data_IF_395553485574
#
_entry.id   IF_395553485574
#
_cell.length_a   1.000
_cell.length_b   1.000
_cell.length_c   1.000
_cell.angle_alpha   90.00
_cell.angle_beta   90.00
_cell.angle_gamma   90.00
#
_symmetry.space_group_name_H-M   'P 1'
#
loop_
_entity.id
_entity.type
_entity.pdbx_description
1 polymer ?
#
# COMPACT_ATOMS: atom_id res chain seq x y z
N UNK A 1 14.99 -10.28 -63.35
CA UNK A 1 15.79 -9.75 -63.09
C UNK A 1 16.88 -10.33 -62.53
N UNK A 2 17.81 -11.16 -62.97
CA UNK A 2 19.19 -10.70 -63.02
C UNK A 2 20.07 -10.57 -61.75
N UNK A 3 21.22 -11.70 -62.02
CA UNK A 3 21.87 -12.47 -62.71
C UNK A 3 22.79 -13.27 -61.72
N UNK A 4 23.11 -14.80 -62.10
CA UNK A 4 24.48 -15.32 -62.32
C UNK A 4 25.64 -15.20 -61.19
N UNK A 5 26.23 -15.71 -60.38
CA UNK A 5 27.60 -16.24 -61.14
C UNK A 5 28.02 -17.48 -60.55
N UNK A 6 28.19 -18.52 -61.26
CA UNK A 6 28.52 -19.39 -60.88
C UNK A 6 30.20 -19.83 -61.34
N UNK A 7 31.05 -20.37 -60.09
CA UNK A 7 32.17 -21.03 -60.43
C UNK A 7 32.36 -22.48 -59.50
N UNK A 8 31.96 -23.56 -59.28
CA UNK A 8 32.84 -24.46 -60.07
C UNK A 8 33.87 -25.17 -59.93
N UNK A 9 34.23 -26.66 -59.58
CA UNK A 9 34.54 -27.77 -59.28
C UNK A 9 35.14 -28.38 -58.20
N UNK A 10 34.82 -29.90 -58.53
CA UNK A 10 35.11 -30.77 -57.30
C UNK A 10 36.99 -31.45 -57.82
N UNK A 11 37.16 -31.95 -56.91
CA UNK A 11 37.19 -33.55 -57.09
C UNK A 11 37.06 -34.39 -55.64
N UNK A 12 36.08 -35.65 -55.78
CA UNK A 12 36.13 -36.27 -55.01
C UNK A 12 37.42 -37.19 -53.72
N UNK A 13 37.10 -37.16 -52.36
CA UNK A 13 38.13 -37.55 -51.73
C UNK A 13 37.38 -38.82 -50.80
N UNK A 14 36.87 -39.42 -51.94
CA UNK A 14 36.24 -41.13 -50.90
C UNK A 14 37.39 -41.47 -49.90
N UNK A 15 36.60 -41.01 -48.20
CA UNK A 15 36.69 -41.54 -47.41
C UNK A 15 35.86 -42.57 -46.92
N UNK A 16 36.46 -43.58 -46.68
CA UNK A 16 35.10 -45.21 -46.34
C UNK A 16 34.82 -44.91 -45.08
N UNK A 17 33.47 -44.97 -45.31
CA UNK A 17 32.37 -45.36 -44.41
C UNK A 17 32.80 -46.39 -43.42
N UNK A 18 33.41 -45.83 -41.79
CA UNK A 18 34.26 -46.88 -40.72
C UNK A 18 32.62 -47.09 -40.00
N UNK A 19 32.12 -47.74 -40.15
CA UNK A 19 30.80 -48.43 -39.31
C UNK A 19 31.58 -48.97 -38.32
N UNK A 20 31.75 -48.49 -37.26
CA UNK A 20 31.82 -48.49 -35.36
C UNK A 20 31.00 -49.50 -34.91
N UNK A 21 31.58 -50.84 -34.72
CA UNK A 21 30.02 -51.24 -33.92
C UNK A 21 29.25 -50.96 -32.74
N UNK A 22 28.35 -50.56 -33.05
CA UNK A 22 27.27 -50.02 -31.81
C UNK A 22 27.35 -51.09 -30.39
N UNK A 23 29.23 -51.25 -30.14
CA UNK A 23 29.24 -51.48 -28.58
C UNK A 23 27.72 -50.88 -27.85
N UNK A 24 26.92 -51.27 -27.15
CA UNK A 24 26.02 -51.29 -26.07
C UNK A 24 26.96 -51.01 -25.05
N UNK A 25 27.38 -49.39 -25.25
CA UNK A 25 27.86 -48.81 -23.75
C UNK A 25 26.87 -48.48 -22.98
N UNK A 26 26.83 -48.94 -21.51
CA UNK A 26 26.20 -48.68 -20.85
C UNK A 26 26.50 -47.70 -20.31
N UNK A 27 25.65 -46.52 -19.79
CA UNK A 27 26.60 -45.17 -19.97
C UNK A 27 27.47 -45.09 -18.23
N UNK A 28 28.64 -44.86 -18.77
CA UNK A 28 29.36 -44.97 -18.04
C UNK A 28 29.06 -44.30 -16.36
N UNK A 29 29.23 -44.76 -15.15
CA UNK A 29 28.77 -44.62 -14.03
C UNK A 29 29.22 -43.05 -12.95
N UNK A 30 30.49 -42.70 -14.15
CA UNK A 30 30.70 -41.02 -13.89
C UNK A 30 29.73 -40.32 -14.69
N UNK A 31 28.90 -40.25 -15.51
CA UNK A 31 28.34 -39.38 -16.37
C UNK A 31 27.06 -39.96 -15.71
N UNK A 32 26.62 -40.73 -14.74
CA UNK A 32 25.03 -40.91 -14.75
C UNK A 32 25.13 -40.47 -13.33
N UNK A 33 25.94 -40.33 -12.33
CA UNK A 33 26.63 -39.70 -11.10
C UNK A 33 26.30 -38.26 -11.50
N UNK A 34 27.18 -37.81 -12.35
CA UNK A 34 26.85 -36.39 -12.74
C UNK A 34 25.71 -35.61 -13.26
N UNK A 35 24.82 -36.34 -14.18
CA UNK A 35 23.49 -36.62 -14.55
C UNK A 35 22.36 -36.55 -13.36
N UNK A 36 22.75 -37.06 -12.36
CA UNK A 36 22.11 -37.15 -10.85
C UNK A 36 22.61 -35.95 -10.01
N UNK A 37 23.64 -35.77 -9.89
CA UNK A 37 24.36 -34.41 -9.22
C UNK A 37 23.72 -32.91 -10.09
N UNK A 38 23.86 -32.94 -11.15
CA UNK A 38 22.70 -31.83 -11.52
C UNK A 38 21.35 -31.53 -11.69
N UNK A 39 20.99 -32.94 -11.84
CA UNK A 39 19.13 -33.04 -11.62
C UNK A 39 19.04 -32.35 -10.34
N UNK A 40 19.62 -33.14 -9.11
CA UNK A 40 19.57 -32.27 -8.16
C UNK A 40 19.84 -31.23 -7.59
N UNK A 41 20.93 -30.15 -8.26
CA UNK A 41 21.40 -28.68 -7.82
C UNK A 41 19.85 -28.50 -8.49
N UNK A 42 19.70 -28.61 -9.88
CA UNK A 42 18.32 -27.85 -10.36
C UNK A 42 17.28 -27.51 -9.89
N UNK A 43 17.04 -29.43 -9.33
CA UNK A 43 15.59 -29.33 -8.56
C UNK A 43 15.81 -28.22 -7.26
N UNK A 44 16.97 -28.56 -6.58
CA UNK A 44 17.28 -27.41 -5.19
C UNK A 44 16.77 -25.50 -5.46
N UNK A 45 17.67 -25.55 -6.48
CA UNK A 45 17.16 -24.21 -7.61
C UNK A 45 15.86 -23.45 -7.39
N UNK A 46 15.26 -24.21 -8.27
CA UNK A 46 13.91 -24.74 -8.95
C UNK A 46 12.96 -24.65 -6.89
N UNK A 47 13.11 -25.77 -6.19
CA UNK A 47 12.54 -25.30 -5.43
C UNK A 47 12.71 -23.96 -4.45
N UNK A 48 14.08 -23.93 -4.25
CA UNK A 48 14.17 -22.05 -3.52
C UNK A 48 13.64 -20.71 -4.40
N UNK A 49 13.42 -21.24 -5.77
CA UNK A 49 12.62 -20.56 -6.29
C UNK A 49 11.39 -20.19 -6.15
N UNK A 50 10.28 -21.16 -6.29
CA UNK A 50 9.34 -21.51 -5.92
C UNK A 50 8.92 -20.93 -4.48
N UNK A 51 10.04 -21.37 -3.33
CA UNK A 51 9.79 -20.94 -1.70
C UNK A 51 9.51 -19.04 -2.11
N UNK A 52 10.62 -18.48 -2.65
CA UNK A 52 10.56 -17.25 -2.40
C UNK A 52 9.59 -16.69 -3.09
N UNK A 53 8.95 -17.25 -4.91
CA UNK A 53 7.70 -16.74 -5.22
C UNK A 53 6.56 -17.03 -4.16
N UNK A 54 6.53 -17.69 -2.96
CA UNK A 54 5.33 -18.14 -2.42
C UNK A 54 5.30 -17.08 -1.49
N UNK A 55 6.68 -16.76 -0.76
CA UNK A 55 7.06 -16.12 0.46
C UNK A 55 6.53 -14.46 -0.42
N UNK A 56 7.04 -13.92 -1.22
CA UNK A 56 6.77 -12.70 -1.90
C UNK A 56 5.33 -12.45 -2.36
N UNK A 57 4.97 -13.66 -2.37
CA UNK A 57 3.14 -13.55 -2.35
C UNK A 57 2.59 -13.26 -1.33
N UNK A 58 3.05 -14.11 -0.18
CA UNK A 58 2.91 -14.14 0.96
C UNK A 58 2.96 -12.57 1.97
N UNK A 59 3.77 -12.14 1.81
CA UNK A 59 4.05 -10.69 2.06
C UNK A 59 3.51 -9.87 1.55
N UNK A 60 3.27 -9.90 0.16
CA UNK A 60 2.58 -8.96 -0.52
C UNK A 60 1.25 -8.74 -0.02
N UNK A 61 0.31 -10.16 0.01
CA UNK A 61 -0.78 -10.21 0.72
C UNK A 61 -0.84 -9.63 1.99
N UNK A 62 0.16 -10.09 3.14
CA UNK A 62 0.19 -9.49 4.26
C UNK A 62 -0.28 -8.17 4.30
N UNK A 63 1.16 -7.31 3.36
CA UNK A 63 0.81 -5.52 3.58
C UNK A 63 -0.28 -5.05 2.90
N UNK A 64 -0.87 -5.38 2.10
CA UNK A 64 -2.14 -5.64 1.85
C UNK A 64 -3.21 -5.52 3.06
N UNK A 65 -3.69 -6.86 3.76
CA UNK A 65 -4.22 -6.66 4.35
C UNK A 65 -3.66 -6.12 5.88
N UNK A 66 -2.56 -5.10 6.29
CA UNK A 66 -2.22 -4.84 7.20
C UNK A 66 -2.81 -3.07 7.03
N UNK A 67 -1.97 -2.74 5.47
CA UNK A 67 -2.78 -1.33 5.13
C UNK A 67 -4.26 -1.08 5.00
N UNK A 68 -5.08 -2.54 5.08
CA UNK A 68 -6.62 -2.20 4.75
C UNK A 68 -7.19 -2.09 6.81
N UNK A 69 -6.34 -2.79 7.97
CA UNK A 69 -6.37 -2.85 8.90
C UNK A 69 -6.23 -1.63 9.27
N UNK A 70 -5.38 -1.10 9.44
CA UNK A 70 -4.63 0.50 9.81
C UNK A 70 -5.44 1.64 9.19
N UNK A 71 -6.19 1.37 8.37
CA UNK A 71 -6.68 2.26 7.30
C UNK A 71 -8.08 2.31 7.99
N UNK A 72 -8.90 0.98 8.38
CA UNK A 72 -10.26 0.94 9.16
C UNK A 72 -9.70 1.18 10.28
N UNK A 73 -8.74 0.79 11.54
CA UNK A 73 -8.46 1.68 12.83
C UNK A 73 -8.37 3.18 12.50
N UNK A 74 -7.78 3.71 11.90
CA UNK A 74 -7.60 5.12 11.74
C UNK A 74 -8.90 5.84 11.57
N UNK A 75 -9.57 5.06 10.68
CA UNK A 75 -11.03 5.69 10.00
C UNK A 75 -11.87 5.46 11.70
N UNK A 76 -11.86 4.56 12.41
CA UNK A 76 -12.36 4.13 13.66
C UNK A 76 -12.51 4.98 14.62
N UNK A 77 -11.04 5.52 14.79
CA UNK A 77 -10.14 6.01 15.53
C UNK A 77 -10.43 7.53 15.54
N UNK A 78 -10.37 8.27 14.24
CA UNK A 78 -11.00 9.60 13.86
C UNK A 78 -12.09 10.06 13.99
N UNK A 79 -13.60 8.87 13.96
CA UNK A 79 -14.67 9.27 14.49
C UNK A 79 -14.63 9.24 15.87
N UNK A 80 -13.98 8.34 16.87
CA UNK A 80 -13.45 8.45 18.23
C UNK A 80 -12.81 9.80 18.80
N UNK A 81 -11.74 10.00 17.79
CA UNK A 81 -10.91 11.32 18.53
C UNK A 81 -11.20 12.75 18.12
N UNK A 82 -12.59 12.55 17.28
CA UNK A 82 -13.98 13.79 16.71
C UNK A 82 -14.78 13.94 17.95
N UNK A 83 -15.50 12.63 18.00
CA UNK A 83 -16.07 12.67 19.50
C UNK A 83 -15.19 13.01 20.70
N UNK A 84 -13.85 12.52 21.09
CA UNK A 84 -13.60 13.14 22.00
C UNK A 84 -12.91 13.98 22.52
N UNK A 85 -12.50 15.14 20.95
CA UNK A 85 -11.98 16.37 21.04
C UNK A 85 -13.36 17.17 21.38
N UNK A 86 -14.63 16.78 21.17
CA UNK A 86 -15.74 17.84 21.35
C UNK A 86 -16.54 17.65 22.73
N UNK A 87 -15.53 16.55 23.26
CA UNK A 87 -15.74 16.31 24.97
C UNK A 87 -14.71 16.55 25.60
N UNK A 88 -13.41 16.56 25.55
CA UNK A 88 -12.13 17.04 25.98
C UNK A 88 -12.12 19.07 25.69
N UNK A 89 -12.50 19.64 25.14
CA UNK A 89 -12.78 21.07 24.71
C UNK A 89 -13.72 21.43 25.93
N UNK A 90 -14.30 20.41 26.73
CA UNK A 90 -15.19 20.95 27.94
C UNK A 90 -14.34 21.60 29.16
N UNK A 91 -13.47 22.59 28.75
CA UNK A 91 -12.71 22.98 30.22
C UNK A 91 -13.49 24.74 30.40
N UNK A 92 -13.47 24.58 31.74
CA UNK A 92 -14.06 25.53 32.01
C UNK A 92 -13.68 27.35 31.26
N UNK A 93 -14.64 28.10 30.50
CA UNK A 93 -14.02 29.03 30.20
C UNK A 93 -14.73 28.95 28.12
N UNK A 94 -14.93 27.92 27.93
CA UNK A 94 -14.98 28.05 26.33
C UNK A 94 -16.37 27.78 26.01
N UNK A 95 -17.26 28.12 26.93
CA UNK A 95 -18.72 28.03 26.46
C UNK A 95 -19.23 29.06 25.58
N UNK A 96 -18.83 29.54 25.88
CA UNK A 96 -19.63 31.23 24.49
C UNK A 96 -18.53 30.90 23.42
N UNK A 97 -17.54 30.35 22.99
CA UNK A 97 -16.69 30.24 22.10
C UNK A 97 -17.57 29.16 21.32
N UNK A 98 -18.17 27.73 22.07
CA UNK A 98 -18.76 26.76 21.34
C UNK A 98 -20.14 27.20 21.23
N UNK A 99 -20.97 27.61 21.74
CA UNK A 99 -21.92 28.45 21.43
C UNK A 99 -22.16 29.60 20.25
N UNK A 100 -21.32 30.18 20.26
CA UNK A 100 -21.00 30.94 19.35
C UNK A 100 -20.40 30.08 17.51
N UNK A 101 -19.92 29.01 17.77
CA UNK A 101 -19.43 28.14 16.47
C UNK A 101 -20.13 27.64 16.00
N UNK A 102 -21.54 27.01 16.55
CA UNK A 102 -22.82 26.42 16.39
C UNK A 102 -23.96 27.72 15.58
N UNK A 103 -23.45 29.12 16.18
CA UNK A 103 -24.43 30.03 15.50
C UNK A 103 -24.27 30.51 14.26
N UNK A 104 -24.66 30.63 13.06
CA UNK A 104 -24.75 31.25 11.63
C UNK A 104 -24.82 32.64 11.88
N UNK A 105 -23.78 33.33 11.68
CA UNK A 105 -23.44 34.99 11.78
C UNK A 105 -23.23 35.56 10.62
N UNK A 106 -23.43 34.29 9.30
CA UNK A 106 -23.33 35.39 7.57
C UNK A 106 -25.13 35.32 7.36
N UNK A 107 -25.42 36.81 6.99
CA UNK A 107 -26.77 37.40 7.25
C UNK A 107 -27.37 36.80 5.84
N UNK A 108 -26.90 36.30 5.17
CA UNK A 108 -27.40 35.38 3.56
C UNK A 108 -27.58 34.10 3.88
N UNK A 109 -27.24 33.46 5.00
CA UNK A 109 -27.25 31.68 4.80
C UNK A 109 -28.73 31.67 6.43
N UNK A 110 -29.10 32.73 6.72
CA UNK A 110 -29.95 32.89 8.08
C UNK A 110 -31.21 32.40 7.61
N UNK A 111 -31.89 31.72 6.96
CA UNK A 111 -33.05 31.10 6.82
C UNK A 111 -34.19 30.77 8.30
N UNK A 112 -34.10 31.90 9.19
CA UNK A 112 -34.86 31.73 10.30
C UNK A 112 -36.18 32.38 9.91
N UNK A 113 -37.37 31.71 10.06
CA UNK A 113 -38.30 32.80 10.71
C UNK A 113 -38.50 33.70 11.64
N UNK A 114 -37.79 33.86 12.24
CA UNK A 114 -37.59 34.63 13.83
C UNK A 114 -36.57 35.72 13.68
N UNK A 115 -36.67 37.23 13.83
CA UNK A 115 -35.71 37.92 14.11
C UNK A 115 -34.74 37.28 15.28
N UNK A 116 -33.54 36.75 14.99
CA UNK A 116 -32.44 36.31 16.06
C UNK A 116 -31.21 37.45 16.11
N UNK A 117 -31.14 38.41 15.48
CA UNK A 117 -29.83 39.64 15.06
C UNK A 117 -29.49 40.21 16.95
N UNK A 118 -30.80 40.27 17.82
CA UNK A 118 -30.23 40.70 19.21
C UNK A 118 -30.16 39.34 19.63
N UNK A 119 -29.99 38.20 19.89
CA UNK A 119 -29.43 37.13 20.27
C UNK A 119 -27.77 37.07 19.79
N UNK A 120 -27.78 36.97 18.53
CA UNK A 120 -26.47 36.51 17.83
C UNK A 120 -25.39 37.46 18.19
N UNK A 121 -25.61 39.05 18.18
CA UNK A 121 -25.10 40.31 19.09
C UNK A 121 -24.68 39.76 20.82
N UNK A 122 -25.74 39.33 21.59
CA UNK A 122 -25.44 38.93 22.55
C UNK A 122 -24.39 37.64 22.92
N UNK A 123 -24.36 36.39 21.60
CA UNK A 123 -23.77 35.57 21.41
C UNK A 123 -22.39 36.16 21.35
N UNK A 124 -22.51 36.86 20.13
CA UNK A 124 -20.63 37.70 20.07
C UNK A 124 -19.72 38.14 21.04
N UNK A 125 -20.73 38.93 21.81
CA UNK A 125 -20.26 39.95 22.91
C UNK A 125 -19.82 38.62 24.05
N UNK A 126 -20.39 38.02 24.67
CA UNK A 126 -20.50 36.92 25.27
C UNK A 126 -18.71 35.99 25.16
N UNK A 127 -18.67 35.92 23.69
CA UNK A 127 -17.81 35.31 22.83
C UNK A 127 -16.17 36.42 22.86
N UNK A 128 -16.20 37.60 22.88
CA UNK A 128 -15.19 38.42 22.72
C UNK A 128 -14.59 39.17 23.99
N UNK A 129 -15.28 38.76 24.96
CA UNK A 129 -15.35 39.00 26.40
C UNK A 129 -15.72 39.85 26.66
N UNK A 130 -16.47 38.95 28.42
CA UNK A 130 -17.07 39.65 29.35
C UNK A 130 -17.86 39.13 29.74
N UNK A 131 -18.00 38.02 30.52
CA UNK A 131 -18.77 39.23 32.00
C UNK A 131 -18.26 39.40 33.27
N UNK A 132 -18.76 40.43 33.31
CA UNK A 132 -17.87 40.98 34.45
C UNK A 132 -18.31 40.23 35.46
N UNK A 133 -17.30 39.84 36.22
CA UNK A 133 -17.37 39.64 37.73
C UNK A 133 -17.95 38.18 38.32
N UNK A 134 -16.99 37.13 38.63
CA UNK A 134 -17.08 37.10 39.94
C UNK A 134 -15.68 36.05 40.79
N UNK A 135 -14.49 37.24 40.15
CA UNK A 135 -13.39 37.00 41.40
C UNK A 135 -13.33 37.51 42.63
N UNK A 136 -14.29 36.70 43.05
CA UNK A 136 -14.35 36.90 44.60
C UNK A 136 -13.10 37.39 45.45
N UNK A 137 -13.15 38.57 46.13
CA UNK A 137 -11.57 38.59 46.93
C UNK A 137 -11.67 37.93 48.11
N UNK A 138 -10.46 37.24 47.98
CA UNK A 138 -10.38 36.15 49.20
C UNK A 138 -10.42 37.33 50.60
N UNK A 139 -11.10 36.87 51.47
CA UNK A 139 -10.78 37.10 52.70
C UNK A 139 -9.37 36.70 53.60
#
# INVERSE_FOLDING_TARGET
>A
MEDSSSQENSPVGTSPPSVSPAKNREEPEVIKLWKENQATKLEEKDHLEEQAKIELKAQAKKELEDWYQLHAEQASESAEKEFQSTNNEIQPGTEWERVAKMCDFNPKTCRNTKDISRLRSVILQLKQGGNPTTSAPSI
#
